data_IF_185964306458
#
_entry.id   IF_185964306458
#
_cell.length_a   1.000
_cell.length_b   1.000
_cell.length_c   1.000
_cell.angle_alpha   90.00
_cell.angle_beta   90.00
_cell.angle_gamma   90.00
#
_symmetry.space_group_name_H-M   'P 1'
#
loop_
_entity.id
_entity.type
_entity.pdbx_description
1 polymer ?
#
# COMPACT_ATOMS: atom_id res chain seq x y z
N UNK A 1 6.45 -12.92 8.29
CA UNK A 1 5.36 -14.49 7.98
C UNK A 1 5.24 -14.57 9.77
N UNK A 2 5.82 -14.68 10.46
CA UNK A 2 5.78 -15.44 11.84
C UNK A 2 4.87 -16.52 11.69
N UNK A 3 5.06 -17.65 10.95
CA UNK A 3 4.26 -18.73 11.07
C UNK A 3 3.83 -19.68 12.46
N UNK A 4 4.64 -19.50 13.52
CA UNK A 4 4.40 -20.29 14.54
C UNK A 4 3.87 -19.26 15.41
N UNK A 5 2.86 -17.88 15.37
CA UNK A 5 2.66 -16.69 15.90
C UNK A 5 3.73 -16.73 17.34
N UNK A 6 4.67 -16.84 17.49
CA UNK A 6 5.64 -16.45 18.59
C UNK A 6 5.74 -14.49 18.46
N UNK A 7 5.16 -14.01 18.06
CA UNK A 7 4.98 -12.55 18.24
C UNK A 7 3.42 -12.06 18.21
N UNK A 8 2.73 -12.37 19.29
CA UNK A 8 1.47 -11.73 18.95
C UNK A 8 1.06 -10.47 18.23
N UNK A 9 0.05 -10.83 17.18
CA UNK A 9 -0.37 -9.74 16.56
C UNK A 9 0.49 -9.44 15.17
N UNK A 10 1.42 -9.66 14.95
CA UNK A 10 2.40 -9.72 14.45
C UNK A 10 2.56 -10.64 13.37
N UNK A 11 2.60 -10.21 11.76
CA UNK A 11 2.96 -11.14 10.83
C UNK A 11 2.00 -11.29 9.84
N UNK A 12 2.10 -11.67 8.48
CA UNK A 12 0.78 -11.87 7.51
C UNK A 12 -0.06 -13.26 8.02
N UNK A 13 0.44 -13.78 8.77
CA UNK A 13 -0.50 -15.50 9.18
C UNK A 13 -1.31 -14.94 10.25
N UNK A 14 -1.04 -14.23 11.09
CA UNK A 14 -1.97 -13.90 12.00
C UNK A 14 -2.42 -12.61 11.32
N UNK A 15 -1.82 -12.11 10.98
CA UNK A 15 -3.17 -10.45 10.36
C UNK A 15 -4.16 -11.17 9.42
N UNK A 16 -4.06 -12.49 8.52
CA UNK A 16 -5.18 -12.99 7.74
C UNK A 16 -6.26 -13.66 9.09
N UNK A 17 -6.18 -14.28 10.06
CA UNK A 17 -6.44 -15.01 10.67
C UNK A 17 -7.78 -14.44 11.53
N UNK A 18 -6.65 -13.08 11.66
CA UNK A 18 -7.70 -12.16 12.38
C UNK A 18 -8.69 -11.43 11.64
N UNK A 19 -8.45 -11.22 10.81
CA UNK A 19 -9.09 -10.36 9.65
C UNK A 19 -10.52 -11.23 8.96
N UNK A 20 -9.98 -12.12 9.25
CA UNK A 20 -11.24 -13.39 8.47
C UNK A 20 -12.20 -13.49 9.73
N UNK A 21 -11.44 -13.60 11.16
CA UNK A 21 -12.72 -13.62 12.28
C UNK A 21 -13.50 -12.02 12.29
N UNK A 22 -12.79 -11.02 12.16
CA UNK A 22 -13.76 -9.60 11.65
C UNK A 22 -14.92 -9.89 10.57
N UNK A 23 -14.67 -10.12 9.71
CA UNK A 23 -15.41 -10.51 8.23
C UNK A 23 -16.45 -11.38 9.00
N UNK A 24 -16.18 -12.67 9.74
CA UNK A 24 -17.13 -13.44 10.23
C UNK A 24 -17.95 -12.75 11.07
N UNK A 25 -17.70 -12.15 12.08
CA UNK A 25 -18.15 -11.17 12.98
C UNK A 25 -19.13 -9.81 12.04
N UNK A 26 -18.85 -9.58 11.24
CA UNK A 26 -19.25 -8.71 10.25
C UNK A 26 -20.30 -9.07 9.86
N UNK A 27 -20.27 -10.73 9.26
CA UNK A 27 -21.00 -11.17 8.40
C UNK A 27 -22.56 -11.06 9.15
N UNK A 28 -21.84 -11.91 10.32
CA UNK A 28 -23.13 -12.22 11.39
C UNK A 28 -23.95 -10.64 11.95
N UNK A 29 -23.08 -9.78 12.20
CA UNK A 29 -23.90 -8.19 12.42
C UNK A 29 -24.67 -7.92 11.97
N UNK A 30 -24.68 -8.64 10.22
CA UNK A 30 -25.49 -8.07 9.05
C UNK A 30 -26.39 -9.02 8.23
N UNK A 31 -26.24 -10.07 9.14
CA UNK A 31 -27.40 -11.30 8.69
C UNK A 31 -26.83 -11.35 7.23
N UNK A 32 -26.06 -11.67 6.98
CA UNK A 32 -25.58 -12.34 5.51
C UNK A 32 -23.69 -12.60 5.77
N UNK A 33 -24.13 -13.94 5.63
CA UNK A 33 -22.82 -14.67 5.58
C UNK A 33 -22.03 -14.72 4.15
N UNK A 34 -22.40 -14.18 3.10
CA UNK A 34 -21.74 -14.48 2.36
C UNK A 34 -20.86 -13.05 2.09
N UNK A 35 -21.45 -12.01 2.94
CA UNK A 35 -20.65 -10.70 2.75
C UNK A 35 -19.37 -10.38 2.52
N UNK A 36 -18.46 -10.99 3.14
CA UNK A 36 -16.77 -11.14 2.80
C UNK A 36 -16.15 -12.74 2.67
N UNK A 37 -17.03 -13.47 2.12
CA UNK A 37 -16.58 -15.27 1.90
C UNK A 37 -16.05 -15.50 0.67
N UNK A 38 -15.75 -14.44 -0.26
CA UNK A 38 -14.69 -14.76 -1.37
C UNK A 38 -13.50 -13.55 -0.72
N UNK A 39 -13.40 -12.93 0.17
CA UNK A 39 -12.42 -12.29 0.49
C UNK A 39 -11.37 -12.86 1.51
N UNK A 40 -12.13 -13.67 2.83
CA UNK A 40 -11.65 -14.80 3.04
C UNK A 40 -11.29 -15.96 2.75
N UNK A 41 -11.83 -16.47 1.97
CA UNK A 41 -11.17 -17.44 0.76
C UNK A 41 -9.92 -17.33 0.23
N UNK A 42 -9.92 -16.05 -0.21
CA UNK A 42 -8.83 -15.62 -0.97
C UNK A 42 -7.10 -14.93 -0.17
N UNK A 43 -7.75 -14.76 0.89
CA UNK A 43 -6.76 -14.72 2.14
C UNK A 43 -6.25 -15.60 2.37
N UNK A 44 -6.83 -16.82 2.69
CA UNK A 44 -6.56 -18.22 3.23
C UNK A 44 -5.80 -18.74 2.31
N UNK A 45 -6.18 -18.96 1.21
CA UNK A 45 -5.67 -20.11 0.45
C UNK A 45 -3.83 -18.83 -0.44
N UNK A 46 -4.34 -17.86 -0.10
CA UNK A 46 -2.95 -17.32 -0.23
C UNK A 46 -1.88 -17.46 0.81
N UNK A 47 -2.77 -16.66 2.32
CA UNK A 47 -1.54 -17.43 3.70
C UNK A 47 -1.08 -19.22 3.83
N UNK A 48 -2.28 -19.73 3.14
CA UNK A 48 -1.36 -21.03 2.95
C UNK A 48 -0.64 -21.27 1.67
N UNK A 49 -0.56 -21.06 0.89
CA UNK A 49 0.52 -20.91 -0.33
C UNK A 49 2.23 -20.08 0.16
N UNK A 50 1.79 -18.93 1.01
CA UNK A 50 3.12 -18.82 1.23
C UNK A 50 3.69 -19.60 2.50
N UNK A 51 2.91 -19.74 3.61
CA UNK A 51 2.84 -21.06 4.48
C UNK A 51 4.09 -22.19 3.93
N UNK A 52 3.20 -22.67 3.02
CA UNK A 52 3.78 -23.79 2.42
C UNK A 52 4.88 -23.98 1.53
N UNK A 53 5.33 -22.36 0.71
CA UNK A 53 5.99 -22.45 -0.24
C UNK A 53 6.99 -21.53 -0.01
N UNK A 54 6.93 -20.11 0.75
CA UNK A 54 7.73 -19.36 1.16
C UNK A 54 8.67 -19.60 2.39
N UNK A 55 10.30 -19.70 1.70
CA UNK A 55 11.37 -19.68 2.96
C UNK A 55 11.24 -21.33 3.05
N UNK A 56 10.38 -21.80 3.01
CA UNK A 56 10.58 -23.31 3.31
C UNK A 56 10.00 -24.13 1.81
N UNK A 57 9.76 -25.10 1.93
CA UNK A 57 9.50 -26.45 0.99
C UNK A 57 8.80 -27.33 1.40
N UNK A 58 7.55 -28.09 1.47
CA UNK A 58 6.85 -29.09 1.20
C UNK A 58 7.89 -30.23 1.38
N UNK A 59 8.65 -30.51 0.83
CA UNK A 59 10.20 -31.56 0.73
C UNK A 59 10.45 -31.79 1.77
N UNK A 60 10.52 -30.90 2.63
CA UNK A 60 10.65 -31.02 4.01
C UNK A 60 9.99 -32.07 5.18
N UNK A 61 8.45 -32.09 4.74
CA UNK A 61 7.57 -32.71 4.96
C UNK A 61 7.38 -34.19 4.68
N UNK A 62 8.37 -34.63 3.77
CA UNK A 62 8.31 -35.78 2.91
C UNK A 62 7.03 -35.90 2.23
N UNK A 63 6.99 -35.04 0.95
CA UNK A 63 6.08 -35.59 0.12
C UNK A 63 6.71 -36.36 -0.82
N UNK A 64 6.16 -37.24 -1.15
CA UNK A 64 6.49 -39.00 -1.36
C UNK A 64 6.29 -38.59 -3.02
N UNK A 65 5.42 -38.08 -3.25
CA UNK A 65 4.62 -38.08 -5.24
C UNK A 65 4.85 -37.40 -6.18
N UNK A 66 6.35 -36.29 -5.57
CA UNK A 66 6.86 -35.24 -6.47
C UNK A 66 8.63 -36.07 -6.21
N UNK A 67 9.39 -35.34 -7.50
CA UNK A 67 11.05 -36.13 -7.21
C UNK A 67 11.36 -35.19 -6.00
N UNK A 68 12.02 -36.23 -4.83
CA UNK A 68 13.12 -34.98 -4.04
C UNK A 68 14.50 -34.26 -4.54
N UNK A 69 14.33 -33.30 -3.72
CA UNK A 69 15.02 -32.15 -3.99
C UNK A 69 16.19 -32.82 -3.96
N UNK A 70 17.25 -32.49 -5.11
CA UNK A 70 18.62 -32.89 -4.69
C UNK A 70 19.47 -32.61 -3.86
N UNK A 71 19.21 -31.86 -2.96
CA UNK A 71 19.57 -31.65 -1.24
C UNK A 71 18.99 -32.64 -0.64
N UNK A 72 17.90 -33.29 -1.01
CA UNK A 72 17.48 -34.39 -0.25
C UNK A 72 18.05 -35.16 0.93
N UNK A 73 19.20 -35.65 0.80
CA UNK A 73 20.07 -36.67 1.41
C UNK A 73 20.86 -35.16 2.58
N UNK A 74 21.24 -34.41 2.17
CA UNK A 74 21.62 -33.20 3.35
C UNK A 74 20.62 -32.66 4.05
N UNK A 75 20.06 -31.80 3.20
CA UNK A 75 18.77 -30.64 3.93
C UNK A 75 17.77 -30.85 2.99
N UNK A 76 16.57 -31.55 3.19
CA UNK A 76 15.44 -31.38 2.57
C UNK A 76 15.19 -30.19 2.51
N UNK A 77 15.35 -29.03 3.17
CA UNK A 77 15.02 -27.38 2.82
C UNK A 77 16.40 -27.07 2.20
N UNK A 78 17.52 -27.53 1.39
CA UNK A 78 18.18 -26.86 0.97
C UNK A 78 18.46 -25.96 0.17
N UNK A 79 17.09 -26.05 -0.90
CA UNK A 79 16.93 -25.05 -2.15
C UNK A 79 16.93 -23.38 -1.98
N UNK A 80 15.96 -23.48 -0.35
CA UNK A 80 15.69 -22.18 0.73
C UNK A 80 17.03 -22.04 1.07
N UNK A 81 17.45 -22.89 1.70
CA UNK A 81 18.77 -22.80 2.92
C UNK A 81 20.12 -22.23 1.81
N UNK A 82 20.36 -22.90 0.67
CA UNK A 82 21.55 -22.46 0.34
C UNK A 82 21.39 -21.55 -1.26
N UNK A 83 20.45 -20.87 -1.52
CA UNK A 83 20.21 -19.40 -2.52
C UNK A 83 19.07 -18.25 -2.25
N UNK A 84 20.23 -17.51 -1.43
CA UNK A 84 19.96 -16.31 -0.85
C UNK A 84 19.00 -15.35 -2.39
N UNK A 85 19.00 -15.71 -3.57
CA UNK A 85 18.36 -15.75 -4.58
C UNK A 85 16.82 -16.10 -4.73
N UNK A 86 16.82 -17.28 -4.26
CA UNK A 86 15.47 -17.72 -4.53
C UNK A 86 14.42 -17.18 -3.27
N UNK A 87 15.35 -16.95 -2.37
CA UNK A 87 14.86 -16.54 -0.81
C UNK A 87 14.45 -15.21 -1.25
N UNK A 88 15.07 -14.26 -1.84
CA UNK A 88 14.58 -12.53 -2.25
C UNK A 88 13.70 -12.60 -3.19
N UNK A 89 13.71 -13.60 -4.48
CA UNK A 89 12.74 -13.69 -5.17
C UNK A 89 11.36 -14.19 -4.70
N UNK A 90 11.13 -15.03 -3.81
CA UNK A 90 9.69 -15.55 -3.19
C UNK A 90 9.56 -14.63 -2.14
N UNK A 91 10.32 -13.86 -1.83
CA UNK A 91 9.75 -13.09 -1.06
C UNK A 91 9.18 -12.02 -1.16
N UNK A 92 9.89 -11.54 -2.29
CA UNK A 92 9.62 -10.05 -3.87
C UNK A 92 8.04 -10.57 -3.88
N UNK A 93 8.38 -11.52 -4.57
CA UNK A 93 6.37 -12.05 -5.03
C UNK A 93 5.74 -11.83 -3.76
N UNK A 94 5.78 -12.93 -2.88
CA UNK A 94 5.06 -12.50 -1.72
C UNK A 94 4.53 -11.26 -1.29
N UNK A 95 5.16 -10.35 -1.34
CA UNK A 95 4.98 -8.80 -0.98
C UNK A 95 3.78 -8.32 -1.55
N UNK A 96 4.47 -8.78 -3.07
CA UNK A 96 3.77 -7.97 -4.59
C UNK A 96 1.78 -8.56 -4.39
N UNK A 97 2.32 -9.81 -4.10
CA UNK A 97 0.76 -10.60 -3.92
C UNK A 97 0.05 -10.17 -2.90
N UNK A 98 0.66 -9.82 -1.72
CA UNK A 98 -0.36 -9.55 -0.48
C UNK A 98 -0.25 -7.97 -0.44
N UNK A 99 0.37 -6.86 -1.25
CA UNK A 99 -0.36 -5.47 -1.85
C UNK A 99 -0.77 -5.89 -2.57
N UNK A 100 -1.35 -6.51 -3.57
CA UNK A 100 -2.62 -6.60 -4.62
C UNK A 100 -4.02 -7.04 -3.71
N UNK A 101 -3.22 -7.66 -3.25
CA UNK A 101 -4.79 -8.64 -2.81
C UNK A 101 -5.74 -7.74 -1.70
N UNK A 102 -4.63 -7.09 -0.58
CA UNK A 102 -5.04 -6.16 0.43
C UNK A 102 -5.70 -5.24 -0.45
N UNK A 103 -5.47 -4.32 -1.35
CA UNK A 103 -6.07 -3.30 -2.09
C UNK A 103 -7.00 -3.47 -2.76
N UNK A 104 -6.83 -5.01 -3.61
CA UNK A 104 -8.39 -5.57 -4.14
C UNK A 104 -9.86 -5.34 -3.12
N UNK A 105 -9.07 -5.75 -1.57
CA UNK A 105 -9.58 -5.66 -0.48
C UNK A 105 -9.84 -4.34 -0.08
N UNK A 106 -9.46 -3.48 0.03
CA UNK A 106 -9.64 -2.28 0.16
C UNK A 106 -10.92 -1.61 -0.92
N UNK A 107 -10.58 -2.16 -1.72
CA UNK A 107 -11.81 -1.19 -3.01
C UNK A 107 -13.16 -2.00 -2.87
N UNK A 108 -13.39 -2.94 -2.27
CA UNK A 108 -14.72 -3.77 -1.98
C UNK A 108 -15.53 -3.51 -0.63
N UNK A 109 -14.45 -2.78 0.05
CA UNK A 109 -15.10 -2.77 1.67
C UNK A 109 -15.13 -1.28 1.75
N UNK A 110 -15.88 -0.50 2.39
CA UNK A 110 -16.24 0.91 2.76
C UNK A 110 -15.46 1.52 3.68
N UNK A 111 -14.81 0.59 4.55
CA UNK A 111 -14.26 1.20 6.21
C UNK A 111 -13.17 1.99 5.57
N UNK A 112 -11.79 0.98 4.90
CA UNK A 112 -10.94 2.08 4.64
C UNK A 112 -10.95 3.56 4.41
N UNK A 113 -11.99 3.81 3.42
CA UNK A 113 -12.38 5.08 2.65
C UNK A 113 -13.06 5.47 3.99
N UNK A 114 -13.98 5.38 4.53
CA UNK A 114 -14.68 6.20 6.20
C UNK A 114 -13.76 6.22 6.46
N UNK A 115 -13.16 5.81 7.36
CA UNK A 115 -12.13 5.81 8.27
C UNK A 115 -11.37 6.94 8.08
N UNK A 116 -10.46 6.69 6.83
CA UNK A 116 -9.13 7.84 6.70
C UNK A 116 -10.29 9.53 6.61
N UNK A 117 -11.08 9.37 5.95
CA UNK A 117 -11.94 10.67 5.94
C UNK A 117 -12.67 11.28 7.12
N UNK A 118 -12.86 10.20 8.09
CA UNK A 118 -13.12 10.74 9.99
C UNK A 118 -12.33 11.03 10.29
N UNK A 119 -10.75 10.23 10.15
CA UNK A 119 -9.84 10.56 10.62
C UNK A 119 -9.20 11.95 10.50
N UNK A 120 -9.12 12.40 8.71
CA UNK A 120 -8.77 14.30 8.94
C UNK A 120 -10.32 15.12 9.30
N UNK A 121 -11.06 14.74 9.33
CA UNK A 121 -11.78 15.42 9.97
C UNK A 121 -12.00 15.76 11.08
N UNK A 122 -11.44 14.64 12.33
CA UNK A 122 -11.43 14.87 13.58
C UNK A 122 -9.65 15.61 13.86
N UNK A 123 -9.13 15.71 13.39
CA UNK A 123 -7.75 16.54 13.09
C UNK A 123 -8.49 17.67 12.87
N UNK A 124 -8.49 18.06 11.47
CA UNK A 124 -9.01 19.26 11.34
C UNK A 124 -10.11 20.68 12.06
N UNK A 125 -10.94 19.26 12.51
CA UNK A 125 -12.01 19.86 13.06
C UNK A 125 -11.37 20.18 15.21
N UNK A 126 -10.01 19.42 15.13
CA UNK A 126 -9.66 19.58 16.59
C UNK A 126 -9.99 18.96 17.63
N UNK A 127 -10.74 17.87 17.16
CA UNK A 127 -11.03 16.93 18.13
C UNK A 127 -10.03 16.14 18.59
N UNK A 128 -8.95 15.61 17.59
CA UNK A 128 -7.82 14.79 17.82
C UNK A 128 -6.80 16.15 18.01
N UNK A 129 -5.65 16.23 18.98
CA UNK A 129 -5.04 16.83 19.13
C UNK A 129 -3.72 17.00 18.33
N UNK A 130 -3.34 15.51 17.90
CA UNK A 130 -2.78 15.29 17.08
C UNK A 130 -2.74 13.79 16.03
N UNK A 131 -2.26 14.10 14.61
CA UNK A 131 -2.37 13.20 14.10
C UNK A 131 -2.14 11.74 14.57
N UNK A 132 -3.04 10.69 13.91
CA UNK A 132 -2.75 9.47 14.78
C UNK A 132 -1.52 9.01 13.60
N UNK A 133 -0.54 8.35 13.70
CA UNK A 133 0.98 8.16 12.59
C UNK A 133 0.12 6.96 11.71
N UNK A 134 -0.29 6.17 11.79
CA UNK A 134 -0.88 5.37 10.82
C UNK A 134 -2.13 5.63 9.96
N UNK A 135 -3.01 6.37 10.06
CA UNK A 135 -4.21 6.73 9.10
C UNK A 135 -3.34 8.06 8.55
N UNK A 136 -2.46 8.95 9.24
CA UNK A 136 -1.57 10.11 9.06
C UNK A 136 -1.10 9.72 7.66
N UNK A 137 0.11 8.25 8.07
CA UNK A 137 0.97 7.81 6.58
C UNK A 137 0.34 7.65 5.57
N UNK A 138 -0.89 6.67 6.10
CA UNK A 138 -1.94 6.25 4.72
C UNK A 138 -2.37 7.31 3.64
N UNK A 139 -2.86 8.56 4.83
CA UNK A 139 -3.16 9.54 3.95
C UNK A 139 -2.23 10.02 2.83
N UNK A 140 -1.05 10.07 3.45
CA UNK A 140 0.34 10.80 2.96
C UNK A 140 0.93 9.27 1.45
N UNK A 141 0.51 8.65 1.61
CA UNK A 141 0.59 7.45 0.64
C UNK A 141 0.38 6.98 -0.37
N UNK A 142 -1.54 6.99 -0.32
CA UNK A 142 -2.71 7.44 -0.72
C UNK A 142 -3.67 8.09 -0.99
N UNK A 143 -2.66 9.70 -0.72
CA UNK A 143 -3.36 11.25 -0.74
C UNK A 143 -4.40 11.15 -2.08
N UNK A 144 -4.00 10.68 -3.36
CA UNK A 144 -4.76 10.58 -4.45
C UNK A 144 -5.93 9.91 -4.99
N UNK A 145 -5.92 8.43 -3.99
CA UNK A 145 -6.88 7.14 -4.09
C UNK A 145 -8.18 8.21 -2.39
N UNK A 146 -7.49 8.45 -1.73
CA UNK A 146 -8.70 9.17 -0.54
C UNK A 146 -9.27 10.08 -1.08
N UNK A 147 -8.72 11.33 -1.92
CA UNK A 147 -9.10 12.45 -1.60
C UNK A 147 -9.03 13.23 -2.97
N UNK A 148 -9.84 13.81 -3.67
CA UNK A 148 -10.52 14.03 -5.34
C UNK A 148 -9.17 15.20 -5.66
N UNK A 149 -8.19 14.54 -6.32
CA UNK A 149 -7.12 15.21 -6.43
C UNK A 149 -6.00 15.23 -6.15
N UNK A 150 -6.07 14.24 -4.85
CA UNK A 150 -5.15 14.58 -3.58
C UNK A 150 -4.94 15.49 -2.66
N UNK A 151 -6.04 16.41 -2.94
CA UNK A 151 -6.90 17.17 -2.20
C UNK A 151 -7.59 17.24 -0.36
N UNK A 152 -6.49 17.23 0.21
CA UNK A 152 -6.59 16.92 1.53
C UNK A 152 -7.90 18.14 2.18
N UNK A 153 -9.27 17.56 2.62
CA UNK A 153 -9.71 18.66 2.73
C UNK A 153 -9.34 19.17 4.43
N UNK A 154 -10.19 20.92 4.12
CA UNK A 154 -9.79 21.41 5.82
C UNK A 154 -11.18 21.42 6.09
N UNK A 155 -12.47 21.69 5.55
CA UNK A 155 -13.62 21.51 5.40
C UNK A 155 -14.39 21.20 4.55
N UNK A 156 -15.60 21.31 4.64
CA UNK A 156 -16.94 20.67 3.85
C UNK A 156 -16.29 19.49 3.30
N UNK A 157 -16.30 18.40 4.67
CA UNK A 157 -15.70 16.99 4.03
C UNK A 157 -16.56 16.25 3.62
N UNK A 158 -18.15 16.90 3.59
CA UNK A 158 -19.05 16.01 3.03
C UNK A 158 -18.92 16.05 1.43
N UNK A 159 -18.69 17.24 1.08
CA UNK A 159 -18.66 17.32 -0.19
C UNK A 159 -17.11 16.84 -0.83
N UNK A 160 -16.24 17.08 -0.48
CA UNK A 160 -14.68 16.27 -0.06
C UNK A 160 -14.83 14.72 -0.55
N UNK A 161 -15.58 13.95 0.27
CA UNK A 161 -15.64 13.22 0.42
C UNK A 161 -16.69 11.93 -0.47
N UNK A 162 -17.66 13.14 -0.78
CA UNK A 162 -18.40 12.86 -2.48
C UNK A 162 -17.73 12.89 -3.40
N UNK A 163 -17.20 14.15 -3.72
CA UNK A 163 -16.32 14.29 -4.51
C UNK A 163 -15.33 13.23 -5.26
N UNK A 164 -15.19 11.89 -4.32
CA UNK A 164 -14.48 10.90 -4.95
C UNK A 164 -14.97 10.01 -4.93
N UNK A 165 -16.37 9.84 -4.73
CA UNK A 165 -17.09 8.49 -4.72
C UNK A 165 -17.76 8.73 -6.13
N UNK A 166 -18.39 10.30 -6.28
CA UNK A 166 -18.35 10.43 -7.75
C UNK A 166 -17.75 10.37 -8.82
N UNK A 167 -16.55 10.36 -8.85
CA UNK A 167 -15.41 10.89 -9.40
C UNK A 167 -15.45 9.40 -10.67
N UNK A 168 -15.42 8.63 -9.24
CA UNK A 168 -14.68 7.52 -9.70
C UNK A 168 -16.35 6.74 -9.85
N UNK A 169 -17.25 7.09 -9.50
CA UNK A 169 -18.78 6.60 -9.59
C UNK A 169 -19.50 6.86 -11.00
N UNK A 170 -18.75 7.65 -11.97
CA UNK A 170 -19.16 7.94 -13.33
C UNK A 170 -19.37 6.98 -14.18
N UNK A 171 -20.57 7.23 -14.69
CA UNK A 171 -20.57 6.33 -16.12
C UNK A 171 -19.38 5.74 -16.70
N UNK A 172 -18.87 6.69 -17.46
CA UNK A 172 -17.64 6.77 -18.12
C UNK A 172 -16.26 5.54 -17.15
N UNK A 173 -16.26 5.75 -15.72
CA UNK A 173 -15.37 5.29 -14.91
C UNK A 173 -15.21 4.26 -14.90
N UNK A 174 -17.34 3.96 -14.68
CA UNK A 174 -17.82 2.53 -14.56
C UNK A 174 -17.71 1.79 -15.76
N UNK A 175 -18.16 1.72 -16.55
CA UNK A 175 -17.78 1.40 -18.08
C UNK A 175 -16.51 1.16 -18.38
N UNK A 176 -15.43 1.73 -18.33
CA UNK A 176 -14.17 1.71 -18.63
C UNK A 176 -13.85 0.36 -17.34
N UNK A 177 -13.46 0.74 -16.38
CA UNK A 177 -13.38 -0.24 -15.49
C UNK A 177 -14.19 -1.83 -15.65
N UNK A 178 -15.31 -1.54 -15.75
CA UNK A 178 -16.11 -3.12 -16.97
C UNK A 178 -15.31 -3.63 -17.62
N UNK A 179 -15.05 -2.90 -18.83
CA UNK A 179 -14.27 -3.23 -19.91
C UNK A 179 -12.78 -3.63 -19.58
N UNK A 180 -11.98 -3.00 -18.93
CA UNK A 180 -10.55 -3.23 -18.33
C UNK A 180 -11.09 -4.97 -17.05
N UNK A 181 -12.25 -5.28 -16.49
CA UNK A 181 -12.43 -6.24 -15.57
C UNK A 181 -12.76 -7.34 -16.60
N UNK A 182 -12.93 -7.17 -17.69
CA UNK A 182 -13.27 -8.30 -18.86
C UNK A 182 -12.59 -8.56 -19.79
N UNK A 183 -11.64 -8.11 -20.22
CA UNK A 183 -10.24 -7.80 -20.52
C UNK A 183 -9.46 -8.93 -19.90
N UNK A 184 -9.27 -8.14 -18.58
CA UNK A 184 -8.23 -8.91 -17.42
C UNK A 184 -8.64 -10.35 -17.26
N UNK A 185 -9.84 -10.39 -17.18
CA UNK A 185 -10.66 -11.85 -16.94
C UNK A 185 -10.50 -12.73 -18.08
N UNK A 186 -9.92 -12.43 -19.44
CA UNK A 186 -9.94 -13.37 -20.35
C UNK A 186 -8.36 -13.41 -20.91
N UNK A 187 -7.61 -12.56 -20.14
CA UNK A 187 -6.16 -12.42 -20.62
C UNK A 187 -5.58 -12.55 -19.32
N UNK A 188 -5.80 -12.77 -18.31
CA UNK A 188 -5.08 -12.69 -17.21
C UNK A 188 -4.51 -14.62 -17.17
N UNK A 189 -3.15 -14.63 -17.65
CA UNK A 189 -2.69 -16.18 -17.73
C UNK A 189 -2.02 -16.70 -15.56
N UNK A 190 -2.35 -15.66 -14.93
CA UNK A 190 -1.87 -16.17 -13.77
C UNK A 190 -2.91 -15.17 -12.20
N UNK A 191 -2.42 -15.12 -11.27
CA UNK A 191 -3.05 -14.19 -9.66
C UNK A 191 -2.31 -13.14 -10.24
N UNK A 192 -1.31 -12.17 -10.62
CA UNK A 192 -0.93 -11.36 -11.07
C UNK A 192 -1.35 -10.58 -11.95
N UNK A 193 -1.89 -11.12 -13.09
CA UNK A 193 -2.85 -10.46 -13.77
C UNK A 193 -4.63 -9.94 -13.27
N UNK A 194 -4.94 -10.73 -12.23
CA UNK A 194 -5.82 -10.89 -11.35
C UNK A 194 -5.83 -9.73 -10.35
N UNK A 195 -4.71 -9.02 -10.20
CA UNK A 195 -4.25 -8.47 -9.22
C UNK A 195 -4.19 -7.51 -9.98
N UNK A 196 -4.60 -6.95 -10.67
CA UNK A 196 -4.25 -5.84 -11.55
C UNK A 196 -5.08 -4.64 -11.32
N UNK A 197 -4.36 -3.73 -10.64
CA UNK A 197 -4.70 -2.35 -9.84
C UNK A 197 -5.39 -1.60 -11.10
N UNK A 198 -5.47 -1.20 -12.19
CA UNK A 198 -6.13 -0.80 -12.73
C UNK A 198 -7.41 -1.16 -13.05
N UNK A 199 -8.09 -2.56 -12.12
CA UNK A 199 -9.31 -3.40 -12.01
C UNK A 199 -10.22 -2.25 -10.90
N UNK A 200 -9.28 -1.60 -9.75
CA UNK A 200 -9.66 -1.05 -8.94
C UNK A 200 -10.67 0.20 -8.78
N UNK A 201 -11.25 0.81 -7.87
CA UNK A 201 -12.28 1.91 -8.17
C UNK A 201 -11.34 2.89 -7.59
N UNK A 202 -10.58 3.00 -6.11
CA UNK A 202 -9.46 4.10 -5.38
C UNK A 202 -8.19 3.80 -5.38
N UNK A 203 -8.36 2.42 -5.17
CA UNK A 203 -6.36 2.00 -4.93
C UNK A 203 -5.73 1.71 -6.29
N UNK A 204 -5.44 2.02 -7.03
CA UNK A 204 -4.49 2.15 -8.34
C UNK A 204 -3.17 2.37 -8.31
N UNK A 205 -2.52 2.70 -7.43
CA UNK A 205 -1.08 2.90 -7.53
C UNK A 205 -0.28 1.38 -7.01
N UNK A 206 0.72 1.67 -7.95
CA UNK A 206 1.95 0.19 -8.23
C UNK A 206 2.91 0.69 -7.14
N UNK A 207 3.30 -0.83 -6.55
CA UNK A 207 4.62 -0.94 -5.47
C UNK A 207 5.63 -0.75 -6.91
N UNK A 208 6.60 -0.34 -6.31
CA UNK A 208 7.61 -0.51 -7.51
C UNK A 208 8.33 -1.58 -7.68
N UNK A 209 8.27 -2.54 -6.96
CA UNK A 209 8.38 -3.95 -7.12
C UNK A 209 7.38 -4.70 -8.31
N UNK A 210 6.22 -4.30 -8.27
CA UNK A 210 4.95 -4.28 -9.11
C UNK A 210 5.97 -3.81 -10.86
N UNK A 211 6.06 -2.54 -10.49
CA UNK A 211 6.63 -2.00 -11.35
C UNK A 211 7.13 -2.56 -12.37
N UNK A 212 8.77 -2.61 -11.82
CA UNK A 212 9.55 -3.75 -12.26
C UNK A 212 9.47 -5.15 -12.87
N UNK A 213 8.65 -6.06 -12.42
CA UNK A 213 8.07 -7.21 -12.84
C UNK A 213 7.35 -7.13 -13.97
N UNK A 214 6.12 -5.82 -14.33
CA UNK A 214 5.50 -5.56 -15.09
C UNK A 214 5.76 -5.39 -16.99
N UNK A 215 7.64 -4.61 -16.10
CA UNK A 215 8.20 -4.60 -17.42
C UNK A 215 9.26 -5.56 -17.47
N UNK A 216 9.41 -6.89 -17.20
CA UNK A 216 10.24 -7.80 -16.99
C UNK A 216 11.57 -7.57 -16.65
N UNK A 217 11.65 -7.16 -15.57
CA UNK A 217 12.73 -6.19 -15.10
C UNK A 217 13.47 -5.19 -16.02
N UNK A 218 13.09 -4.77 -16.86
CA UNK A 218 13.84 -4.16 -17.57
C UNK A 218 13.34 -2.58 -17.52
N UNK A 219 14.21 -1.79 -16.45
CA UNK A 219 13.11 -0.20 -16.22
C UNK A 219 13.05 0.55 -17.46
N UNK A 220 13.87 0.52 -18.52
CA UNK A 220 13.57 1.38 -19.64
C UNK A 220 11.85 1.04 -20.45
N UNK A 221 11.48 0.16 -19.90
CA UNK A 221 10.11 -0.34 -20.55
C UNK A 221 9.05 0.25 -19.71
N UNK A 222 9.61 0.64 -18.56
CA UNK A 222 8.73 1.34 -17.68
C UNK A 222 8.40 2.94 -17.99
N UNK A 223 7.22 3.21 -18.07
CA UNK A 223 6.99 4.88 -18.74
C UNK A 223 6.95 5.35 -17.62
N UNK A 224 7.56 7.01 -18.13
CA UNK A 224 7.74 8.08 -17.38
C UNK A 224 6.58 8.76 -15.97
N UNK A 225 5.04 8.26 -16.89
CA UNK A 225 4.44 8.28 -16.30
C UNK A 225 3.69 8.04 -14.49
N UNK A 226 4.46 6.45 -14.97
CA UNK A 226 4.48 5.19 -13.76
C UNK A 226 5.27 5.54 -12.42
N UNK A 227 6.60 6.13 -12.76
CA UNK A 227 7.62 6.32 -11.70
C UNK A 227 7.31 7.48 -10.76
N UNK A 228 7.19 6.92 -9.59
CA UNK A 228 7.54 7.70 -8.39
C UNK A 228 8.78 9.04 -8.47
N UNK A 229 8.02 10.58 -8.23
CA UNK A 229 9.56 11.20 -8.47
C UNK A 229 10.15 10.98 -7.27
N UNK A 230 10.35 10.54 -6.30
CA UNK A 230 11.35 10.29 -5.20
C UNK A 230 11.79 8.79 -5.32
N UNK A 231 11.90 8.04 -6.58
CA UNK A 231 12.67 7.44 -6.77
C UNK A 231 14.18 7.38 -7.74
N UNK A 232 14.90 6.58 -7.11
CA UNK A 232 16.08 7.13 -7.44
C UNK A 232 16.32 6.82 -9.43
N UNK A 233 15.48 5.93 -9.95
CA UNK A 233 15.43 5.97 -11.31
C UNK A 233 15.05 7.29 -11.66
N UNK A 234 13.86 7.16 -11.05
CA UNK A 234 13.10 8.89 -11.97
C UNK A 234 14.30 10.31 -11.39
N UNK A 235 14.78 9.97 -10.92
CA UNK A 235 15.62 11.02 -10.68
C UNK A 235 17.03 10.93 -11.56
N UNK A 236 17.72 9.83 -11.81
CA UNK A 236 18.31 9.30 -12.94
C UNK A 236 18.08 9.93 -14.20
N UNK A 237 16.97 9.51 -14.41
CA UNK A 237 15.95 9.87 -15.69
C UNK A 237 15.81 11.31 -16.20
N UNK A 238 15.60 12.38 -14.96
CA UNK A 238 15.22 13.67 -14.73
C UNK A 238 16.94 14.11 -15.16
N UNK A 239 17.70 13.38 -14.45
CA UNK A 239 18.83 14.12 -14.60
C UNK A 239 19.91 13.85 -15.79
N UNK A 240 19.21 13.05 -16.49
CA UNK A 240 19.71 12.60 -18.15
C UNK A 240 18.53 13.37 -19.32
N UNK A 241 17.93 14.16 -18.52
CA UNK A 241 17.09 15.01 -19.14
C UNK A 241 18.08 16.35 -20.03
N UNK A 242 17.56 16.54 -21.30
CA UNK A 242 18.89 17.72 -22.05
C UNK A 242 18.44 18.87 -21.40
N UNK A 243 19.43 19.92 -20.94
CA UNK A 243 19.26 20.99 -20.38
C UNK A 243 18.96 22.66 -21.93
N UNK A 244 18.12 23.39 -21.61
CA UNK A 244 17.60 24.37 -22.74
C UNK A 244 17.98 25.17 -21.88
N UNK A 245 18.19 26.60 -22.63
CA UNK A 245 18.74 28.15 -22.31
C UNK A 245 17.17 28.84 -22.55
N UNK A 246 16.52 29.14 -21.36
CA UNK A 246 15.37 29.46 -21.09
C UNK A 246 15.06 30.81 -22.14
N UNK A 247 14.68 31.31 -23.43
CA UNK A 247 14.73 32.51 -24.21
C UNK A 247 14.45 33.41 -22.83
N UNK A 248 13.38 33.45 -22.59
CA UNK A 248 13.25 35.02 -21.81
C UNK A 248 14.12 35.15 -20.30
N UNK A 249 13.97 34.38 -19.71
CA UNK A 249 14.91 34.67 -18.54
C UNK A 249 16.62 34.11 -18.48
N UNK A 250 17.13 33.99 -19.67
CA UNK A 250 17.97 32.68 -19.49
C UNK A 250 18.63 32.49 -18.68
N UNK A 251 18.13 31.79 -18.45
CA UNK A 251 18.18 30.22 -16.75
C UNK A 251 18.44 28.87 -17.66
N UNK A 252 19.18 28.30 -17.42
CA UNK A 252 19.10 27.05 -17.64
C UNK A 252 18.19 26.14 -17.18
N UNK A 253 17.22 25.66 -18.39
CA UNK A 253 16.23 24.81 -17.24
C UNK A 253 16.10 23.40 -18.04
N UNK A 254 15.28 22.73 -17.26
CA UNK A 254 15.20 21.32 -17.77
C UNK A 254 14.37 21.13 -19.06
N UNK A 255 14.64 20.30 -20.26
CA UNK A 255 13.58 20.23 -21.19
C UNK A 255 12.39 19.66 -20.66
N UNK A 256 10.81 20.01 -20.87
CA UNK A 256 9.67 19.78 -20.81
C UNK A 256 9.28 17.95 -20.41
N UNK A 257 9.87 17.16 -20.36
CA UNK A 257 9.30 15.91 -20.43
C UNK A 257 8.46 15.63 -19.25
N UNK A 258 7.84 14.30 -19.24
CA UNK A 258 6.94 14.49 -18.30
C UNK A 258 7.06 14.00 -17.27
N UNK A 259 8.37 13.38 -17.07
CA UNK A 259 8.50 13.07 -15.63
C UNK A 259 9.29 15.19 -14.82
N UNK A 260 9.94 15.41 -15.52
CA UNK A 260 10.00 17.09 -15.18
C UNK A 260 8.66 17.55 -15.04
N UNK A 261 7.85 17.80 -15.64
CA UNK A 261 6.69 18.40 -15.52
C UNK A 261 6.12 17.67 -14.51
N UNK A 262 5.86 16.73 -13.85
CA UNK A 262 5.28 15.88 -12.55
C UNK A 262 6.19 16.38 -11.57
N UNK A 263 7.60 16.85 -11.36
CA UNK A 263 8.23 16.82 -10.42
C UNK A 263 8.14 18.77 -10.28
N UNK A 264 7.94 19.62 -11.01
CA UNK A 264 7.42 20.71 -11.14
C UNK A 264 6.43 20.96 -9.85
N UNK A 265 5.36 20.35 -10.53
CA UNK A 265 4.11 20.25 -10.00
C UNK A 265 4.04 19.23 -8.94
N UNK A 266 4.99 18.71 -8.25
CA UNK A 266 5.31 18.23 -6.94
C UNK A 266 5.97 19.65 -6.16
N UNK A 267 6.87 20.34 -6.49
CA UNK A 267 7.29 21.45 -5.82
C UNK A 267 8.93 21.57 -5.81
N UNK A 268 9.53 20.62 -7.02
CA UNK A 268 10.50 20.52 -7.09
C UNK A 268 11.08 21.56 -8.22
N UNK A 269 12.22 22.58 -7.75
CA UNK A 269 12.55 23.57 -9.04
C UNK A 269 13.72 23.16 -9.95
N UNK A 270 14.31 23.87 -11.00
CA UNK A 270 15.01 23.35 -12.00
C UNK A 270 15.82 22.81 -11.07
N UNK A 271 16.84 23.66 -10.29
CA UNK A 271 17.85 24.07 -9.55
C UNK A 271 18.17 22.56 -8.78
N UNK A 272 17.13 22.11 -7.67
CA UNK A 272 17.13 20.85 -7.01
C UNK A 272 16.85 19.85 -7.95
N UNK A 273 15.96 19.64 -9.05
CA UNK A 273 16.57 18.83 -10.23
C UNK A 273 17.66 18.24 -10.41
N UNK A 274 18.66 19.74 -10.58
CA UNK A 274 19.92 19.08 -11.33
C UNK A 274 20.99 18.99 -10.09
N UNK A 275 20.55 19.25 -9.18
CA UNK A 275 21.28 18.83 -7.99
C UNK A 275 21.30 17.68 -7.74
N UNK A 276 19.80 16.87 -7.39
CA UNK A 276 19.19 15.61 -6.99
C UNK A 276 20.14 14.73 -8.39
N UNK A 277 20.26 15.14 -9.70
CA UNK A 277 20.85 14.49 -10.34
C UNK A 277 21.98 14.35 -10.47
N UNK A 278 23.11 15.72 -9.87
CA UNK A 278 24.56 15.33 -9.97
C UNK A 278 24.84 14.76 -8.49
N UNK A 279 23.93 14.57 -7.51
CA UNK A 279 24.27 13.76 -6.20
C UNK A 279 23.98 12.06 -6.52
N UNK A 280 22.91 11.88 -7.53
CA UNK A 280 22.90 10.49 -7.88
C UNK A 280 24.00 9.83 -8.69
N UNK A 281 24.53 11.03 -9.19
CA UNK A 281 25.73 10.31 -10.30
C UNK A 281 27.09 10.35 -9.53
N UNK A 282 27.25 10.90 -8.32
CA UNK A 282 28.15 10.76 -7.86
C UNK A 282 28.14 9.87 -6.36
N UNK A 283 26.75 9.34 -6.68
CA UNK A 283 26.54 8.32 -5.25
C UNK A 283 26.47 6.94 -5.65
N UNK A 284 27.39 6.62 -6.79
CA UNK A 284 27.67 5.54 -7.39
C UNK A 284 28.56 4.92 -6.29
N UNK A 285 29.39 5.50 -5.24
CA UNK A 285 29.70 4.71 -4.18
C UNK A 285 29.34 4.89 -2.85
N UNK A 286 29.39 4.36 -1.66
CA UNK A 286 29.06 4.28 -0.35
C UNK A 286 27.93 4.57 0.30
N UNK A 287 26.45 3.69 -0.01
CA UNK A 287 25.74 3.70 1.34
C UNK A 287 25.45 2.34 1.44
N UNK A 288 25.82 1.70 2.81
CA UNK A 288 26.04 0.55 3.70
C UNK A 288 23.68 0.68 3.75
N UNK A 289 23.86 -0.07 4.52
CA UNK A 289 22.25 -0.56 4.99
C UNK A 289 21.91 0.45 5.91
N UNK A 290 20.97 1.29 5.86
CA UNK A 290 20.70 2.13 7.30
C UNK A 290 20.93 1.84 8.76
N UNK A 291 21.64 1.85 9.37
CA UNK A 291 22.06 1.80 10.68
C UNK A 291 20.32 1.10 11.95
N UNK A 292 19.31 2.09 11.41
CA UNK A 292 17.97 1.36 11.89
C UNK A 292 17.68 0.66 11.21
N UNK A 293 17.80 0.29 10.10
CA UNK A 293 16.98 -0.87 9.38
C UNK A 293 17.85 -2.50 10.11
N UNK A 294 18.75 -2.14 10.51
CA UNK A 294 20.36 -2.94 10.96
C UNK A 294 19.51 -3.13 12.70
N UNK A 295 19.66 -2.46 13.46
CA UNK A 295 18.63 -2.66 14.20
C UNK A 295 17.50 -3.11 14.57
N UNK A 296 16.70 -3.35 14.05
CA UNK A 296 15.25 -4.09 14.02
C UNK A 296 15.68 -5.33 13.49
N UNK A 297 16.94 -5.98 12.95
CA UNK A 297 16.97 -7.59 12.39
C UNK A 297 16.82 -8.30 13.90
N UNK A 298 16.43 -8.80 13.84
CA UNK A 298 16.15 -10.04 14.90
C UNK A 298 17.37 -10.54 15.20
N UNK A 299 17.59 -11.35 16.77
CA UNK A 299 18.61 -12.15 17.12
C UNK A 299 19.41 -13.33 16.47
N UNK A 300 20.23 -12.95 15.91
CA UNK A 300 20.56 -14.50 15.12
C UNK A 300 21.39 -14.18 13.41
N UNK A 301 20.21 -12.96 13.06
CA UNK A 301 20.77 -12.61 11.33
C UNK A 301 22.33 -11.73 11.29
N UNK A 302 23.11 -12.30 10.67
CA UNK A 302 24.65 -11.93 10.22
C UNK A 302 24.36 -11.25 9.17
N UNK A 303 24.80 -10.08 9.30
CA UNK A 303 24.49 -9.19 7.43
C UNK A 303 25.93 -10.04 6.88
N UNK A 304 26.07 -10.42 5.47
CA UNK A 304 27.08 -10.69 4.56
C UNK A 304 27.42 -9.50 4.14
N UNK A 305 28.81 -8.77 4.14
CA UNK A 305 28.95 -7.53 4.38
C UNK A 305 29.64 -7.38 2.36
N UNK A 306 28.64 -6.65 2.09
CA UNK A 306 28.83 -6.60 0.91
C UNK A 306 30.08 -6.48 0.55
N UNK A 307 31.10 -7.23 -0.78
CA UNK A 307 32.10 -7.01 -1.28
C UNK A 307 32.35 -5.80 -1.94
N UNK A 308 33.54 -4.90 -0.84
CA UNK A 308 33.71 -3.46 -2.32
C UNK A 308 34.25 -3.71 -3.20
N UNK A 309 33.76 -3.09 -4.15
CA UNK A 309 33.62 -3.10 -5.58
C UNK A 309 34.61 -1.74 -6.24
N UNK A 310 36.04 -2.08 -6.48
CA UNK A 310 36.81 -1.16 -6.84
C UNK A 310 36.18 -0.40 -8.25
N UNK A 311 35.76 0.43 -8.95
CA UNK A 311 35.75 1.35 -10.16
C UNK A 311 37.06 0.66 -10.73
N UNK A 312 36.97 0.00 -11.62
CA UNK A 312 37.75 0.11 -13.14
C UNK A 312 37.30 0.77 -14.48
N UNK A 313 37.99 2.11 -14.28
CA UNK A 313 38.35 2.85 -16.03
C UNK A 313 37.59 3.02 -16.39
N UNK A 314 37.02 4.59 -16.28
CA UNK A 314 36.20 5.55 -17.06
C UNK A 314 36.48 5.95 -18.83
N UNK A 315 36.01 4.54 -19.38
CA UNK A 315 35.63 4.53 -20.75
C UNK A 315 34.74 5.66 -21.36
N UNK A 316 34.95 6.62 -21.81
CA UNK A 316 33.83 7.73 -22.53
C UNK A 316 33.12 7.49 -23.45
N UNK A 317 33.02 6.19 -24.01
CA UNK A 317 32.07 5.36 -25.02
C UNK A 317 30.94 4.88 -24.46
N UNK A 318 31.03 4.47 -23.04
CA UNK A 318 29.88 3.66 -22.34
C UNK A 318 29.06 4.63 -21.77
N UNK A 319 27.59 4.54 -21.95
CA UNK A 319 26.15 5.14 -21.21
C UNK A 319 27.01 6.04 -20.03
N UNK A 320 26.00 7.02 -19.52
CA UNK A 320 26.54 7.74 -18.18
C UNK A 320 26.51 6.46 -16.62
N UNK A 321 26.24 5.71 -16.90
CA UNK A 321 26.16 3.92 -15.96
C UNK A 321 26.79 3.06 -16.60
N UNK A 322 27.64 2.43 -15.67
CA UNK A 322 27.79 1.40 -15.99
C UNK A 322 26.80 -0.18 -15.50
N UNK A 323 26.82 -1.10 -16.10
CA UNK A 323 25.65 -1.83 -15.04
C UNK A 323 25.57 -2.16 -14.36
N UNK A 324 26.87 -2.24 -13.36
CA UNK A 324 26.67 -2.58 -12.05
C UNK A 324 25.97 -1.08 -11.44
N UNK A 325 26.39 0.05 -11.59
CA UNK A 325 25.84 1.06 -10.78
C UNK A 325 24.26 1.49 -11.15
N UNK A 326 24.02 1.19 -12.88
CA UNK A 326 23.07 1.12 -12.38
C UNK A 326 21.84 -0.04 -11.54
N UNK A 327 22.49 -1.14 -11.15
CA UNK A 327 22.04 -2.20 -10.38
C UNK A 327 21.79 -1.47 -9.07
N UNK A 328 22.96 -0.58 -8.36
CA UNK A 328 23.20 -0.32 -7.43
C UNK A 328 22.03 0.99 -7.09
N UNK A 329 20.97 1.68 -8.20
CA UNK A 329 20.32 2.50 -8.35
C UNK A 329 19.08 1.78 -8.20
N UNK A 330 18.71 0.72 -8.88
CA UNK A 330 17.39 -0.26 -8.69
C UNK A 330 17.56 -0.66 -7.55
N UNK A 331 18.50 -1.08 -6.67
CA UNK A 331 18.34 -1.31 -5.31
C UNK A 331 18.14 -0.05 -4.34
N UNK A 332 18.59 1.10 -4.23
CA UNK A 332 17.66 1.87 -3.87
C UNK A 332 16.29 2.37 -3.53
N UNK A 333 15.80 2.01 -5.11
CA UNK A 333 14.25 1.82 -5.28
C UNK A 333 13.69 0.66 -4.64
N UNK A 334 14.30 -0.45 -4.53
CA UNK A 334 13.46 -1.87 -3.81
C UNK A 334 13.82 -1.73 -2.14
N UNK A 335 14.74 -1.32 -2.09
CA UNK A 335 15.22 -0.97 -0.39
C UNK A 335 14.10 0.40 -0.32
N UNK A 336 13.72 1.01 -0.96
CA UNK A 336 12.85 2.83 -0.60
C UNK A 336 11.46 1.84 -0.24
N UNK A 337 11.30 0.93 -1.51
CA UNK A 337 9.53 0.04 -1.72
C UNK A 337 9.30 -0.72 -1.05
N UNK A 338 10.39 -1.35 0.20
CA UNK A 338 10.27 -2.08 1.01
C UNK A 338 10.18 -1.79 2.28
N UNK A 339 11.43 -1.00 2.75
CA UNK A 339 12.15 -0.32 4.05
C UNK A 339 12.60 0.42 3.79
N UNK A 340 12.11 1.49 2.96
CA UNK A 340 12.30 3.12 2.72
C UNK A 340 11.18 3.62 3.68
N UNK A 341 12.01 4.75 4.32
CA UNK A 341 11.06 6.16 5.38
C UNK A 341 10.55 6.68 4.73
N UNK A 342 10.02 6.95 2.88
CA UNK A 342 9.15 8.18 2.57
C UNK A 342 7.93 7.35 1.53
N UNK A 343 8.30 6.28 1.47
CA UNK A 343 7.63 5.02 0.34
C UNK A 343 7.66 3.56 0.76
N UNK A 344 7.30 2.91 1.61
CA UNK A 344 7.48 1.65 2.06
C UNK A 344 5.94 0.77 1.33
N UNK A 345 5.55 0.96 0.03
CA UNK A 345 4.40 0.41 -0.21
C UNK A 345 4.44 -1.38 -0.18
N UNK A 346 5.87 -1.82 0.02
CA UNK A 346 5.10 -3.53 -0.47
C UNK A 346 5.51 -3.84 1.45
N UNK A 347 5.94 -3.46 2.00
CA UNK A 347 6.45 -3.76 3.51
C UNK A 347 5.06 -3.65 4.42
N UNK A 348 4.31 -2.59 4.58
CA UNK A 348 3.14 -2.45 5.36
C UNK A 348 2.69 -3.34 5.48
N UNK A 349 1.89 -4.30 6.30
CA UNK A 349 1.06 -5.57 6.71
C UNK A 349 -0.63 -5.08 6.46
N UNK A 350 -0.75 -4.57 5.38
CA UNK A 350 -1.75 -3.99 4.85
C UNK A 350 -3.27 -4.71 5.42
N UNK A 351 -3.26 -5.97 5.06
CA UNK A 351 -4.05 -7.12 5.94
C UNK A 351 -4.51 -7.15 7.39
N UNK A 352 -3.12 -6.53 8.32
CA UNK A 352 -3.18 -6.09 9.59
C UNK A 352 -4.02 -4.73 9.67
N UNK A 353 -3.50 -3.79 8.92
CA UNK A 353 -4.05 -2.38 8.59
C UNK A 353 -5.47 -2.17 8.25
N UNK A 354 -6.24 -3.57 8.01
CA UNK A 354 -7.95 -3.84 7.36
C UNK A 354 -8.31 -4.49 9.09
N UNK A 355 -7.89 -5.29 9.31
CA UNK A 355 -8.24 -5.46 10.62
C UNK A 355 -8.35 -5.12 11.64
N UNK A 356 -7.70 -3.77 11.89
CA UNK A 356 -7.73 -2.64 12.56
C UNK A 356 -8.64 -1.40 12.09
N UNK A 357 -9.39 -1.64 10.89
CA UNK A 357 -10.01 -0.73 10.36
C UNK A 357 -11.30 -1.38 10.56
N UNK A 358 -11.77 -3.04 10.28
CA UNK A 358 -12.42 -3.46 10.80
C UNK A 358 -12.85 -3.50 12.42
N UNK A 359 -11.75 -3.75 13.22
CA UNK A 359 -12.14 -3.41 14.62
C UNK A 359 -12.90 -2.27 15.20
N UNK A 360 -11.83 -0.67 14.72
CA UNK A 360 -12.46 0.69 15.17
C UNK A 360 -13.67 0.51 14.27
N UNK A 361 -14.28 -0.12 12.81
CA UNK A 361 -15.77 0.29 12.55
C UNK A 361 -16.54 -0.38 13.71
N UNK A 362 -16.23 -1.66 14.30
CA UNK A 362 -17.25 -2.54 14.99
C UNK A 362 -17.43 -2.09 16.27
N UNK A 363 -16.39 -0.85 17.00
CA UNK A 363 -16.54 -0.52 17.92
C UNK A 363 -17.39 0.48 18.08
N UNK A 364 -16.94 1.71 16.73
CA UNK A 364 -18.59 2.72 16.13
C UNK A 364 -19.60 2.17 16.24
N UNK A 365 -19.91 1.12 15.72
CA UNK A 365 -21.22 0.34 15.52
C UNK A 365 -21.49 -0.18 16.55
N UNK A 366 -21.17 -0.87 17.47
CA UNK A 366 -21.61 -1.05 19.14
C UNK A 366 -22.11 0.21 19.59
N UNK A 367 -21.16 1.48 19.68
CA UNK A 367 -21.18 2.51 20.44
C UNK A 367 -22.58 3.07 20.03
N UNK A 368 -22.70 3.51 18.78
CA UNK A 368 -24.24 3.62 18.16
C UNK A 368 -25.26 2.95 18.25
N UNK A 369 -24.89 1.79 18.28
CA UNK A 369 -26.21 0.89 18.66
C UNK A 369 -26.59 1.33 20.25
N UNK A 370 -25.66 1.06 21.77
CA UNK A 370 -25.80 1.17 22.78
C UNK A 370 -26.14 2.25 22.96
N UNK A 371 -26.55 3.54 22.04
CA UNK A 371 -26.72 5.09 22.03
C UNK A 371 -28.44 4.82 21.68
N UNK A 372 -29.10 4.12 20.87
CA UNK A 372 -30.10 4.19 19.98
C UNK A 372 -29.76 4.81 19.01
N UNK A 373 -29.19 5.75 18.52
CA UNK A 373 -28.90 6.30 17.53
C UNK A 373 -29.90 6.00 16.15
N UNK A 374 -30.77 6.97 16.06
CA UNK A 374 -31.75 6.87 15.27
C UNK A 374 -31.74 6.80 14.02
N UNK A 375 -30.82 7.17 13.52
CA UNK A 375 -30.07 7.24 11.99
C UNK A 375 -29.57 5.90 11.27
N UNK A 376 -29.04 4.61 12.63
CA UNK A 376 -28.92 3.04 12.85
C UNK A 376 -30.52 2.40 11.95
N UNK A 377 -31.03 2.98 12.90
CA UNK A 377 -32.77 2.17 12.67
C UNK A 377 -33.17 2.83 11.07
N UNK A 378 -32.83 3.66 10.31
CA UNK A 378 -33.36 4.07 9.22
C UNK A 378 -32.06 3.44 7.70
N UNK A 379 -30.92 3.01 8.31
CA UNK A 379 -30.14 1.69 7.60
C UNK A 379 -31.05 0.67 7.41
N UNK A 380 -31.12 0.71 8.78
CA UNK A 380 -32.11 -1.37 8.27
C UNK A 380 -33.07 -1.27 7.61
N UNK A 381 -34.35 -0.44 7.00
CA UNK A 381 -35.09 -0.65 6.48
C UNK A 381 -34.87 -0.04 4.81
N UNK A 382 -33.54 -0.32 4.62
CA UNK A 382 -33.26 0.46 3.10
C UNK A 382 -32.28 -0.30 2.73
N UNK A 383 -31.21 -0.87 3.56
CA UNK A 383 -30.42 -1.72 2.95
C UNK A 383 -30.55 -2.89 2.44
N UNK A 384 -32.20 -3.69 2.71
CA UNK A 384 -32.03 -4.93 2.43
C UNK A 384 -32.56 -4.71 0.99
N UNK A 385 -32.36 -3.96 0.13
CA UNK A 385 -32.57 -3.59 -1.27
C UNK A 385 -30.89 -2.92 -2.23
N UNK A 386 -30.62 -3.73 -2.30
CA UNK A 386 -29.92 -4.34 -3.25
C UNK A 386 -28.84 -2.89 -3.90
N UNK A 387 -28.02 -2.46 -2.87
CA UNK A 387 -26.92 -1.41 -3.97
C UNK A 387 -25.81 -1.38 -3.02
N UNK A 388 -24.79 -1.97 -2.75
CA UNK A 388 -23.42 -1.73 -2.05
C UNK A 388 -22.83 -0.17 -2.81
N UNK A 389 -23.57 0.12 -3.30
CA UNK A 389 -22.96 1.37 -4.02
C UNK A 389 -22.89 2.83 -3.36
N UNK A 390 -24.41 2.69 -2.42
CA UNK A 390 -24.79 3.66 -1.94
C UNK A 390 -24.45 3.78 -0.29
N UNK A 391 -24.36 2.57 -0.02
CA UNK A 391 -23.79 2.41 1.40
C UNK A 391 -22.44 3.31 2.16
N UNK A 392 -21.57 3.97 1.32
CA UNK A 392 -20.07 4.54 1.63
C UNK A 392 -20.91 6.50 2.13
N UNK A 393 -21.83 6.61 1.39
CA UNK A 393 -22.48 7.92 1.10
C UNK A 393 -23.74 8.18 2.73
N UNK A 394 -24.24 6.77 2.95
CA UNK A 394 -25.32 7.08 4.07
C UNK A 394 -24.64 6.66 5.27
N UNK A 395 -23.87 6.11 5.53
CA UNK A 395 -22.84 5.67 6.40
C UNK A 395 -21.79 7.14 6.85
N UNK A 396 -21.57 7.83 5.81
CA UNK A 396 -20.66 8.82 5.82
C UNK A 396 -21.62 10.06 6.47
N UNK A 397 -22.36 10.40 5.87
CA UNK A 397 -23.77 11.12 6.31
C UNK A 397 -23.85 11.17 7.80
N UNK A 398 -24.30 9.50 8.10
CA UNK A 398 -24.92 9.44 9.66
C UNK A 398 -23.73 9.78 10.46
N UNK A 399 -22.29 9.60 10.34
CA UNK A 399 -21.05 9.87 10.71
C UNK A 399 -21.14 11.45 11.06
N UNK A 400 -21.20 12.54 10.08
CA UNK A 400 -21.51 13.53 9.96
C UNK A 400 -22.68 14.20 10.73
N UNK A 401 -23.65 13.70 10.38
CA UNK A 401 -25.19 14.40 10.94
C UNK A 401 -24.98 14.35 12.48
N UNK A 402 -24.19 13.26 13.04
CA UNK A 402 -23.63 13.14 14.51
C UNK A 402 -23.01 14.25 14.60
N UNK A 403 -21.95 14.86 13.99
CA UNK A 403 -20.72 16.18 14.59
C UNK A 403 -21.79 17.69 14.26
N UNK A 404 -22.86 17.27 13.40
CA UNK A 404 -23.96 18.67 13.15
C UNK A 404 -25.51 18.58 14.21
N UNK A 405 -25.80 17.32 14.50
CA UNK A 405 -27.03 17.57 15.62
C UNK A 405 -26.61 17.80 17.15
N UNK A 406 -25.09 17.48 17.66
CA UNK A 406 -24.95 17.75 18.77
C UNK A 406 -25.05 19.17 19.35
N UNK A 407 -25.90 20.10 18.22
CA UNK A 407 -26.06 21.74 18.73
C UNK A 407 -27.76 21.52 18.94
N UNK A 408 -28.26 20.34 18.63
CA UNK A 408 -30.04 20.75 18.81
C UNK A 408 -30.80 19.28 19.58
N UNK A 409 -30.04 18.11 19.56
CA UNK A 409 -30.61 16.93 20.31
C UNK A 409 -29.35 16.34 21.32
N UNK A 410 -29.98 16.45 22.36
CA UNK A 410 -29.07 16.21 23.70
C UNK A 410 -28.87 14.78 23.52
N UNK A 411 -28.34 14.19 22.40
CA UNK A 411 -27.61 12.89 22.57
C UNK A 411 -26.08 13.33 23.05
N UNK A 412 -25.52 12.53 23.69
CA UNK A 412 -24.13 12.38 24.63
C UNK A 412 -23.32 11.78 24.18
N UNK A 413 -23.09 12.36 22.97
CA UNK A 413 -21.97 11.50 22.12
C UNK A 413 -21.71 12.77 21.19
N UNK A 414 -20.21 13.00 21.49
CA UNK A 414 -19.43 13.95 21.02
C UNK A 414 -18.48 13.68 20.24
N UNK A 415 -18.24 14.55 19.44
CA UNK A 415 -16.90 13.96 18.42
C UNK A 415 -15.50 13.50 19.02
N UNK A 416 -15.26 13.99 20.72
CA UNK A 416 -14.51 13.85 21.79
C UNK A 416 -14.53 12.11 21.63
N UNK A 417 -15.63 11.73 21.53
CA UNK A 417 -15.77 10.20 22.31
C UNK A 417 -14.71 9.19 20.76
N UNK A 418 -15.13 9.61 19.59
CA UNK A 418 -14.35 8.85 18.47
C UNK A 418 -12.66 9.58 18.36
N UNK A 419 -12.39 10.71 18.99
CA UNK A 419 -10.89 10.72 18.90
C UNK A 419 -10.52 9.37 20.44
N UNK A 420 -11.91 9.72 21.37
CA UNK A 420 -10.96 8.78 22.36
C UNK A 420 -10.92 7.25 21.80
N UNK A 421 -11.73 6.65 20.75
CA UNK A 421 -11.59 5.43 20.32
C UNK A 421 -10.46 5.38 19.10
N UNK A 422 -10.55 6.44 18.52
CA UNK A 422 -8.99 6.34 18.06
C UNK A 422 -7.61 6.30 18.92
N UNK A 423 -7.65 6.92 19.70
CA UNK A 423 -6.64 6.89 20.39
C UNK A 423 -6.29 5.67 21.05
N UNK A 424 -7.42 5.12 21.88
CA UNK A 424 -7.45 4.33 22.35
C UNK A 424 -6.40 2.98 21.27
N UNK A 425 -6.75 3.23 20.29
CA UNK A 425 -6.52 1.69 19.07
C UNK A 425 -5.17 2.46 18.61
N UNK A 426 -4.32 3.76 18.75
CA UNK A 426 -3.21 3.88 18.43
C UNK A 426 -2.00 3.72 20.01
N UNK A 427 -2.80 3.59 20.96
CA UNK A 427 -2.10 3.11 21.84
C UNK A 427 -1.39 1.54 21.85
N UNK A 428 -1.74 0.75 21.11
CA UNK A 428 -1.50 -0.24 20.45
C UNK A 428 -0.36 -0.63 19.96
N UNK A 429 0.46 0.11 20.19
CA UNK A 429 2.10 0.66 19.69
C UNK A 429 2.99 -0.19 19.02
N UNK A 430 2.80 -1.53 19.06
CA UNK A 430 4.02 -2.37 18.69
C UNK A 430 3.60 -3.24 17.54
N UNK A 431 3.00 -2.72 16.29
CA UNK A 431 2.81 -4.15 15.00
C UNK A 431 2.98 -3.07 13.67
N UNK A 432 3.83 -2.27 13.51
CA UNK A 432 3.93 -1.76 11.79
C UNK A 432 5.18 -1.81 11.22
N UNK A 433 6.35 -2.89 11.92
CA UNK A 433 7.43 -3.19 11.30
C UNK A 433 7.62 -4.64 11.70
#
# INVERSE_FOLDING_TARGET
>A
MDRNNERPLNGFCNGVDVLVQFFEKDAMLHGDPNRHKQHSELLVELRDDFVNWLGETKYMYGLKTIPPSRFSNTNPNGLWEYSPFLCGIGLMEALELAYGVSFLIWDSIPEPMCLIHLHNMLVQKGYITQPIGLYDSLQELFKTSFFANGNVPNSDFNQAFLAVIDETGSRRATFHRRTIRRHVGRTATDIHGLLNPCINRFFKTKSLLRLYREADWVPDRIPDEEFPIGSALAALRIGQTKHVTDPVTGKKVMENTELVKRARSAGMDDATMMMTSSIIQKRSNDQGIPESVLAALPEGYKTARMPEYKHSGSDPSKGPFSSGELLDLLKLDIISDVSGESRPLSSLNYVWVTARFMLLFHQIEDKLRRLRNPLKAVEFSHLTRGNQQERPKDLYKTLQLDTKLTKKIDLSYTPTDFAKLFAYNSRLRHVLY
#
